data_IF_426230744031
#
_entry.id   IF_426230744031
#
_cell.length_a   1.000
_cell.length_b   1.000
_cell.length_c   1.000
_cell.angle_alpha   90.00
_cell.angle_beta   90.00
_cell.angle_gamma   90.00
#
_symmetry.space_group_name_H-M   'P 1'
#
loop_
_entity.id
_entity.type
_entity.pdbx_description
1 polymer ?
#
# COMPACT_ATOMS: atom_id res chain seq x y z
N UNK A 1 -5.90 8.30 -30.53
CA UNK A 1 -6.97 8.97 -29.38
C UNK A 1 -7.06 8.71 -28.16
N UNK A 2 -6.95 9.50 -27.42
CA UNK A 2 -6.82 9.32 -25.85
C UNK A 2 -8.01 9.38 -25.10
N UNK A 3 -7.61 8.23 -24.35
CA UNK A 3 -9.25 8.19 -23.23
C UNK A 3 -8.72 8.77 -22.22
N UNK A 4 -9.99 9.56 -22.10
CA UNK A 4 -10.11 10.20 -20.56
C UNK A 4 -11.19 9.68 -19.25
N UNK A 5 -11.11 8.85 -18.56
CA UNK A 5 -11.48 8.03 -17.55
C UNK A 5 -11.36 8.96 -15.90
N UNK A 6 -13.30 9.51 -15.67
CA UNK A 6 -13.71 9.94 -14.77
C UNK A 6 -13.40 9.45 -13.48
N UNK A 7 -13.83 9.77 -12.25
CA UNK A 7 -13.77 8.80 -11.24
C UNK A 7 -14.87 7.56 -11.14
N UNK A 8 -15.83 8.18 -11.42
CA UNK A 8 -17.36 7.09 -11.88
C UNK A 8 -16.73 6.53 -12.67
N UNK A 9 -16.40 6.19 -14.13
CA UNK A 9 -15.99 5.65 -15.36
C UNK A 9 -15.05 4.47 -13.91
N UNK A 10 -14.28 4.81 -13.28
CA UNK A 10 -12.93 3.84 -12.85
C UNK A 10 -13.52 2.87 -11.69
N UNK A 11 -14.87 3.71 -10.91
CA UNK A 11 -14.89 2.72 -10.06
C UNK A 11 -15.65 1.38 -10.13
N UNK A 12 -15.51 0.43 -9.63
CA UNK A 12 -16.08 -0.65 -9.63
C UNK A 12 -15.43 -1.74 -10.68
N UNK A 13 -14.28 -0.86 -11.95
CA UNK A 13 -14.06 -1.28 -13.03
C UNK A 13 -13.64 -2.86 -12.58
N UNK A 14 -12.79 -3.01 -11.47
CA UNK A 14 -11.94 -4.23 -10.76
C UNK A 14 -12.84 -4.70 -9.87
N UNK A 15 -12.32 -5.83 -9.70
CA UNK A 15 -12.02 -6.59 -8.25
C UNK A 15 -10.82 -6.32 -7.83
N UNK A 16 -11.12 -6.72 -6.25
CA UNK A 16 -9.90 -6.87 -5.23
C UNK A 16 -8.91 -7.84 -6.16
N UNK A 17 -9.31 -8.85 -6.31
CA UNK A 17 -8.39 -10.06 -6.54
C UNK A 17 -7.75 -9.80 -7.66
N UNK A 18 -8.47 -9.13 -8.70
CA UNK A 18 -7.77 -8.86 -10.25
C UNK A 18 -6.37 -7.51 -9.99
N UNK A 19 -6.26 -6.24 -9.23
CA UNK A 19 -5.87 -5.49 -8.33
C UNK A 19 -4.45 -6.04 -8.03
N UNK A 20 -4.83 -7.19 -7.18
CA UNK A 20 -3.39 -7.92 -6.72
C UNK A 20 -3.22 -8.33 -7.30
N UNK A 21 -3.76 -8.91 -8.28
CA UNK A 21 -2.75 -9.99 -9.15
C UNK A 21 -1.67 -9.00 -10.18
N UNK A 22 -2.53 -8.16 -10.79
CA UNK A 22 -1.73 -7.16 -11.28
C UNK A 22 -0.78 -6.63 -10.95
N UNK A 23 -1.35 -5.98 -9.78
CA UNK A 23 0.17 -5.83 -8.51
C UNK A 23 1.31 -6.56 -8.64
N UNK A 24 0.99 -8.02 -8.31
CA UNK A 24 1.73 -8.99 -7.93
C UNK A 24 3.14 -8.96 -9.46
N UNK A 25 2.28 -8.74 -10.85
CA UNK A 25 2.76 -9.18 -11.81
C UNK A 25 4.11 -7.57 -12.15
N UNK A 26 2.83 -6.66 -12.03
CA UNK A 26 4.51 -5.49 -11.90
C UNK A 26 5.15 -5.44 -11.25
N UNK A 27 5.33 -5.88 -9.43
CA UNK A 27 6.33 -6.22 -9.07
C UNK A 27 7.43 -7.01 -9.21
N UNK A 28 6.96 -8.30 -9.90
CA UNK A 28 7.53 -9.15 -10.56
C UNK A 28 8.43 -8.23 -11.81
N UNK A 29 8.27 -7.80 -12.40
CA UNK A 29 8.76 -6.76 -13.93
C UNK A 29 9.99 -6.29 -13.06
N UNK A 30 9.70 -5.62 -11.73
CA UNK A 30 10.50 -4.76 -11.48
C UNK A 30 11.17 -5.39 -10.39
N UNK A 31 11.07 -6.53 -10.26
CA UNK A 31 11.93 -7.46 -9.54
C UNK A 31 13.20 -8.05 -10.43
N UNK A 32 12.56 -7.85 -11.49
CA UNK A 32 13.72 -8.56 -12.65
C UNK A 32 14.35 -7.25 -13.74
N UNK A 33 13.71 -6.21 -13.55
CA UNK A 33 14.73 -4.91 -13.78
C UNK A 33 14.35 -4.25 -13.06
N UNK A 34 15.13 -3.19 -12.09
CA UNK A 34 14.93 -2.37 -10.95
C UNK A 34 14.99 -0.82 -12.20
N UNK A 35 14.94 -0.67 -12.97
CA UNK A 35 15.21 0.41 -13.98
C UNK A 35 13.31 0.47 -14.14
N UNK A 36 13.01 0.14 -14.47
CA UNK A 36 11.24 -0.26 -14.92
C UNK A 36 10.59 0.49 -13.48
N UNK A 37 11.24 1.11 -12.11
CA UNK A 37 10.47 1.96 -11.26
C UNK A 37 11.15 2.97 -10.83
N UNK A 38 11.00 4.04 -11.14
CA UNK A 38 12.21 4.84 -10.04
C UNK A 38 11.08 5.25 -8.73
N UNK A 39 12.28 5.68 -7.90
CA UNK A 39 11.98 6.33 -6.21
C UNK A 39 11.11 7.03 -6.54
N UNK A 40 9.89 7.38 -5.77
CA UNK A 40 9.15 8.61 -5.40
C UNK A 40 9.59 9.62 -4.77
N UNK A 41 9.26 10.96 -5.54
CA UNK A 41 9.47 11.76 -5.66
C UNK A 41 8.62 13.00 -4.82
N UNK A 42 8.82 13.80 -3.72
CA UNK A 42 8.35 15.08 -3.26
C UNK A 42 8.72 16.25 -3.28
N UNK A 43 7.65 17.01 -3.52
CA UNK A 43 8.20 18.60 -3.72
C UNK A 43 6.97 19.27 -2.26
N UNK A 44 7.65 19.65 -1.36
CA UNK A 44 7.05 20.46 -0.29
C UNK A 44 6.41 21.94 -0.45
N UNK A 45 5.38 22.67 -0.69
CA UNK A 45 5.00 24.21 -0.90
C UNK A 45 5.49 24.74 0.61
N UNK A 46 5.41 25.97 0.62
CA UNK A 46 5.34 26.84 2.00
C UNK A 46 4.15 26.33 2.51
N UNK A 47 2.75 26.77 1.87
CA UNK A 47 1.34 26.41 2.52
C UNK A 47 1.53 25.09 3.26
N UNK A 48 1.77 24.30 2.90
CA UNK A 48 1.83 22.81 3.42
C UNK A 48 1.48 21.73 2.04
N UNK A 49 0.98 22.30 0.92
CA UNK A 49 0.79 21.59 -0.49
C UNK A 49 2.39 20.46 -0.32
N UNK A 50 1.75 18.99 -0.58
CA UNK A 50 2.87 18.31 -1.05
C UNK A 50 2.36 17.53 -2.62
N UNK A 51 3.12 17.24 -3.03
CA UNK A 51 2.97 16.84 -4.82
C UNK A 51 3.76 15.35 -4.33
N UNK A 52 3.50 14.66 -4.92
CA UNK A 52 3.90 13.28 -5.00
C UNK A 52 4.05 12.99 -6.41
N UNK A 53 4.79 12.02 -7.12
CA UNK A 53 5.49 11.47 -8.19
C UNK A 53 5.46 9.71 -8.15
N UNK A 54 4.73 9.22 -8.50
CA UNK A 54 5.06 7.53 -8.91
C UNK A 54 5.47 7.47 -10.21
N UNK A 55 6.40 6.74 -10.62
CA UNK A 55 7.00 6.39 -12.01
C UNK A 55 7.06 5.02 -12.10
N UNK A 56 6.57 4.58 -13.51
CA UNK A 56 7.05 3.00 -13.57
C UNK A 56 6.59 2.59 -15.18
N UNK A 57 7.48 1.36 -15.77
CA UNK A 57 7.01 1.26 -16.97
C UNK A 57 7.19 -0.35 -17.04
N UNK A 58 6.10 -1.10 -16.45
CA UNK A 58 5.41 -2.37 -16.17
C UNK A 58 5.68 -3.09 -17.96
N UNK A 59 6.48 -3.95 -17.82
CA UNK A 59 6.73 -4.59 -19.33
C UNK A 59 5.47 -5.61 -19.43
N UNK A 60 5.09 -6.17 -18.47
CA UNK A 60 4.00 -7.44 -18.72
C UNK A 60 2.67 -6.51 -18.78
N UNK A 61 2.98 -5.46 -19.06
CA UNK A 61 1.53 -4.45 -19.30
C UNK A 61 1.24 -3.66 -20.18
N UNK A 62 2.79 -3.57 -21.12
CA UNK A 62 2.74 -2.54 -22.51
C UNK A 62 2.55 -1.59 -22.37
N UNK A 63 2.46 -0.47 -20.92
CA UNK A 63 2.83 0.87 -21.00
C UNK A 63 3.94 1.18 -19.74
N UNK A 64 4.08 2.42 -20.13
CA UNK A 64 4.96 3.27 -19.25
C UNK A 64 3.82 4.60 -18.67
N UNK A 65 4.78 5.39 -17.45
CA UNK A 65 3.59 6.63 -17.57
C UNK A 65 4.26 6.91 -15.42
N UNK A 66 2.80 7.89 -15.33
CA UNK A 66 3.28 8.15 -13.89
C UNK A 66 1.52 7.98 -13.10
N UNK A 67 1.81 8.24 -11.98
CA UNK A 67 0.77 9.06 -11.50
C UNK A 67 1.34 10.25 -10.56
N UNK A 68 0.26 10.95 -10.63
CA UNK A 68 0.35 12.25 -9.51
C UNK A 68 -0.57 12.76 -8.95
N UNK A 69 -0.32 12.97 -7.34
CA UNK A 69 -1.32 13.17 -6.32
C UNK A 69 -0.91 14.80 -5.52
N UNK A 70 -1.83 15.46 -5.36
CA UNK A 70 -1.55 16.45 -4.14
C UNK A 70 -2.12 16.32 -3.00
N UNK A 71 -1.61 16.81 -1.63
CA UNK A 71 -2.30 16.33 -0.54
C UNK A 71 -2.09 18.41 0.15
N UNK A 72 -2.63 18.59 0.63
CA UNK A 72 -2.70 19.65 1.72
C UNK A 72 -2.27 19.20 2.99
N UNK A 73 -1.37 19.03 3.78
CA UNK A 73 -0.88 18.69 5.09
C UNK A 73 -1.11 20.26 5.87
N UNK A 74 -1.89 19.74 7.52
CA UNK A 74 -1.74 20.61 8.39
C UNK A 74 -1.29 19.79 9.45
N UNK A 75 -0.71 20.65 10.55
CA UNK A 75 0.45 20.16 11.72
C UNK A 75 -0.83 20.99 12.62
N UNK A 76 -0.98 19.81 13.73
CA UNK A 76 -1.90 20.23 14.90
C UNK A 76 -1.05 20.80 16.32
N UNK A 77 -1.23 21.57 16.88
CA UNK A 77 0.00 22.20 18.08
C UNK A 77 0.29 21.21 18.58
N UNK A 78 -0.50 19.85 19.12
CA UNK A 78 0.35 18.37 19.40
C UNK A 78 1.17 17.73 19.11
N UNK A 79 1.49 18.23 17.09
CA UNK A 79 2.13 17.49 16.49
C UNK A 79 1.99 16.58 15.80
N UNK A 80 0.67 16.02 15.68
CA UNK A 80 -0.28 15.46 14.91
C UNK A 80 0.08 16.29 13.31
N UNK A 81 -0.12 15.37 12.35
CA UNK A 81 -0.22 15.69 11.41
C UNK A 81 -2.09 15.21 10.57
N UNK A 82 -2.64 15.86 10.14
CA UNK A 82 -3.63 15.32 9.00
C UNK A 82 -3.61 15.92 7.79
N UNK A 83 -4.81 15.52 7.04
CA UNK A 83 -4.75 16.25 5.52
C UNK A 83 -6.09 16.96 5.57
N UNK A 84 -6.18 18.56 5.14
CA UNK A 84 -7.34 19.44 5.27
C UNK A 84 -7.63 18.99 3.93
N UNK A 85 -7.17 19.01 2.85
CA UNK A 85 -7.44 18.33 1.40
C UNK A 85 -6.76 17.57 0.87
N UNK A 86 -7.60 16.94 -0.56
CA UNK A 86 -6.72 16.49 -1.34
C UNK A 86 -7.10 16.63 -2.67
N UNK A 87 -6.33 16.83 -3.32
CA UNK A 87 -6.38 17.14 -5.07
C UNK A 87 -6.86 15.47 -5.37
N UNK A 88 -7.43 15.68 -6.33
CA UNK A 88 -7.74 13.61 -7.23
C UNK A 88 -6.34 13.74 -7.85
N UNK A 89 -6.10 12.32 -7.52
CA UNK A 89 -4.90 11.97 -8.46
C UNK A 89 -5.02 11.81 -10.09
N UNK A 90 -4.23 12.00 -10.57
CA UNK A 90 -3.68 11.87 -12.07
C UNK A 90 -2.85 10.97 -12.07
N UNK A 91 -3.34 9.82 -13.24
CA UNK A 91 -2.45 8.61 -14.07
C UNK A 91 -2.91 8.81 -15.57
N UNK A 92 -1.40 8.88 -15.62
CA UNK A 92 -1.19 9.15 -17.35
C UNK A 92 -0.44 8.11 -17.79
N UNK A 93 -1.03 7.11 -18.59
CA UNK A 93 -0.40 5.61 -19.88
C UNK A 93 -0.23 6.11 -20.88
N UNK A 94 0.78 5.81 -21.11
CA UNK A 94 1.38 5.67 -22.35
C UNK A 94 1.94 4.28 -22.76
N UNK A 95 1.65 4.28 -24.03
CA UNK A 95 2.26 2.50 -24.92
C UNK A 95 3.68 2.84 -25.07
N UNK A 96 4.29 2.01 -23.87
CA UNK A 96 5.72 1.52 -23.91
C UNK A 96 6.01 1.10 -25.43
N UNK A 97 5.93 1.17 -26.31
CA UNK A 97 6.29 0.84 -27.84
C UNK A 97 6.38 1.49 -28.72
N UNK A 98 5.28 2.70 -28.42
CA UNK A 98 5.78 3.84 -29.51
C UNK A 98 5.55 5.01 -29.15
N UNK A 99 5.45 5.39 -27.31
CA UNK A 99 5.23 6.86 -27.07
C UNK A 99 3.99 7.03 -27.11
N UNK A 100 2.91 6.52 -27.54
CA UNK A 100 1.40 7.33 -27.78
C UNK A 100 1.13 7.14 -26.52
N UNK A 101 0.37 8.81 -26.10
CA UNK A 101 -0.66 8.66 -25.13
C UNK A 101 -1.99 7.97 -24.97
N UNK A 102 -1.99 7.19 -24.49
CA UNK A 102 -3.15 6.30 -24.80
C UNK A 102 -4.34 6.51 -23.78
N UNK A 103 -4.29 7.02 -22.18
CA UNK A 103 -4.82 7.14 -21.44
C UNK A 103 -4.88 8.57 -20.36
N UNK A 104 -5.72 9.23 -19.62
CA UNK A 104 -5.40 9.93 -18.53
C UNK A 104 -6.95 9.48 -17.45
N UNK A 105 -6.05 9.08 -16.24
CA UNK A 105 -7.37 8.62 -15.77
C UNK A 105 -7.19 9.64 -14.01
N UNK A 106 -8.62 10.38 -13.79
CA UNK A 106 -8.50 10.97 -12.92
C UNK A 106 -9.58 10.40 -11.54
N UNK A 107 -9.08 10.59 -10.71
CA UNK A 107 -9.25 9.56 -9.40
C UNK A 107 -8.95 8.84 -8.86
N UNK A 108 -9.26 7.87 -7.59
CA UNK A 108 -8.82 6.82 -6.96
C UNK A 108 -9.64 6.07 -7.28
N UNK A 109 -8.45 4.97 -7.43
CA UNK A 109 -9.34 3.16 -7.78
C UNK A 109 -9.81 3.05 -6.71
N UNK A 110 -11.30 2.12 -6.96
CA UNK A 110 -12.22 1.76 -5.87
C UNK A 110 -12.43 0.15 -7.05
N UNK A 111 -12.71 -0.95 -5.79
CA UNK A 111 -12.69 -1.96 -6.40
C UNK A 111 -14.17 -2.45 -6.40
N UNK A 112 -14.75 -3.22 -6.88
CA UNK A 112 -16.12 -3.86 -6.25
C UNK A 112 -16.84 -4.13 -5.56
N UNK A 113 -15.72 -4.74 -4.49
CA UNK A 113 -16.44 -5.01 -3.09
C UNK A 113 -16.13 -4.17 -2.33
N UNK A 114 -16.25 -2.87 -2.47
CA UNK A 114 -15.27 -1.50 -1.37
C UNK A 114 -15.26 -0.41 -3.11
N UNK A 115 -17.00 -0.29 -3.29
CA UNK A 115 -17.07 1.35 -4.07
C UNK A 115 -17.05 2.78 -3.04
N UNK A 116 -17.21 2.36 -1.85
CA UNK A 116 -17.67 3.61 -1.15
C UNK A 116 -15.99 3.93 -0.67
N UNK A 117 -14.99 3.43 -0.67
CA UNK A 117 -13.38 3.38 -0.15
C UNK A 117 -12.94 4.88 -0.91
N UNK A 118 -12.99 5.69 -0.24
CA UNK A 118 -12.61 6.99 -0.67
C UNK A 118 -11.30 7.49 0.41
N UNK A 119 -9.97 7.14 -0.19
CA UNK A 119 -8.74 7.40 0.56
C UNK A 119 -7.98 7.19 -0.96
N UNK A 120 -6.64 8.34 -0.62
CA UNK A 120 -5.54 8.05 -1.39
C UNK A 120 -4.85 7.19 -1.44
N UNK A 121 -5.04 6.34 -2.22
CA UNK A 121 -3.86 4.86 -2.79
C UNK A 121 -4.17 3.94 -2.11
N UNK A 122 -5.35 3.70 -1.42
CA UNK A 122 -5.63 3.02 -0.81
C UNK A 122 -5.70 1.21 -1.39
N UNK A 123 -6.32 0.98 -2.20
CA UNK A 123 -6.63 -0.29 -3.00
C UNK A 123 -4.84 -0.50 -3.15
N UNK A 124 -3.94 0.31 -4.05
CA UNK A 124 -2.69 0.03 -4.19
C UNK A 124 -1.73 -0.03 -3.08
N UNK A 125 -2.11 0.35 -2.19
CA UNK A 125 -1.45 -0.03 -0.89
C UNK A 125 -1.89 -1.04 -0.69
N UNK A 126 -3.44 -1.81 -0.50
CA UNK A 126 -3.49 -2.86 0.37
C UNK A 126 -3.24 -3.96 -0.95
N UNK A 127 -2.86 -3.89 -2.38
CA UNK A 127 -2.54 -4.65 -3.30
C UNK A 127 -0.97 -5.12 -2.87
N UNK A 128 0.04 -3.88 -2.25
CA UNK A 128 1.15 -4.59 -2.50
C UNK A 128 1.52 -5.51 -1.00
N UNK A 129 0.64 -5.05 0.07
CA UNK A 129 0.21 -5.83 1.55
C UNK A 129 0.01 -7.23 0.91
N UNK A 130 -0.84 -7.56 0.17
CA UNK A 130 -1.43 -8.96 -0.18
C UNK A 130 -0.73 -9.24 -0.59
N UNK A 131 0.57 -9.29 -1.67
CA UNK A 131 1.44 -9.79 -2.27
C UNK A 131 2.57 -10.20 -0.83
N UNK A 132 2.71 -9.03 -0.08
CA UNK A 132 3.52 -9.18 1.10
C UNK A 132 3.24 -10.83 1.81
N UNK A 133 1.77 -10.76 2.35
CA UNK A 133 1.13 -12.15 2.69
C UNK A 133 0.78 -12.73 1.82
N UNK A 134 1.18 -13.00 0.90
CA UNK A 134 0.97 -14.53 -0.21
C UNK A 134 2.37 -14.74 -0.39
N UNK A 135 3.66 -13.78 0.35
CA UNK A 135 4.98 -14.80 0.28
C UNK A 135 5.71 -14.53 1.60
N UNK A 136 5.17 -14.12 2.95
CA UNK A 136 5.43 -14.18 3.78
C UNK A 136 4.55 -14.93 5.05
N UNK A 137 3.16 -14.60 4.78
CA UNK A 137 2.74 -15.36 5.67
C UNK A 137 2.51 -17.02 5.58
N UNK A 138 1.93 -17.71 7.00
CA UNK A 138 1.89 -19.30 6.57
C UNK A 138 0.78 -19.35 5.85
N UNK A 139 0.89 -20.11 4.66
CA UNK A 139 -0.16 -20.96 3.76
C UNK A 139 -1.57 -21.04 4.79
N UNK A 140 -1.52 -21.82 5.70
CA UNK A 140 -2.45 -22.45 6.70
C UNK A 140 -3.38 -21.13 7.58
N UNK A 141 -2.52 -19.62 7.73
CA UNK A 141 -3.16 -18.51 7.77
C UNK A 141 -4.95 -18.75 8.11
N UNK A 142 -5.62 -18.49 9.06
CA UNK A 142 -6.85 -18.19 9.30
C UNK A 142 -7.27 -16.96 10.04
N UNK A 143 -6.63 -17.09 11.09
CA UNK A 143 -6.91 -15.32 11.96
C UNK A 143 -5.95 -14.19 11.35
N UNK A 144 -6.71 -13.13 11.07
CA UNK A 144 -6.16 -11.61 11.26
C UNK A 144 -6.71 -10.46 11.96
N UNK A 145 -5.41 -10.02 12.89
CA UNK A 145 -5.38 -8.86 13.75
C UNK A 145 -5.43 -7.64 13.08
N UNK A 146 -6.62 -6.69 13.10
CA UNK A 146 -6.77 -5.22 12.77
C UNK A 146 -6.26 -4.34 13.78
N UNK A 147 -5.23 -3.45 13.61
CA UNK A 147 -4.99 -2.48 13.92
C UNK A 147 -5.05 -1.25 13.28
N UNK A 148 -6.41 -0.79 13.87
CA UNK A 148 -7.31 0.78 13.10
C UNK A 148 -8.81 0.15 12.08
N UNK A 149 -9.25 1.08 12.02
CA UNK A 149 -10.75 1.04 11.24
C UNK A 149 -11.40 2.19 10.28
N UNK A 150 -10.41 2.31 9.83
CA UNK A 150 -10.40 3.55 8.22
C UNK A 150 -10.50 2.86 7.03
N UNK A 151 -10.43 3.19 6.25
CA UNK A 151 -10.60 3.14 5.03
C UNK A 151 -9.13 2.21 4.21
N UNK A 152 -7.99 2.41 5.28
CA UNK A 152 -6.83 1.38 4.82
C UNK A 152 -7.43 0.08 5.30
N UNK A 153 -7.55 0.03 6.59
CA UNK A 153 -8.22 -1.26 7.05
C UNK A 153 -9.06 -2.50 6.48
N UNK A 154 -9.90 -1.55 5.49
CA UNK A 154 -11.12 -2.38 4.53
C UNK A 154 -10.16 -2.73 3.53
N UNK A 155 -9.70 -2.04 2.95
CA UNK A 155 -9.18 -2.88 1.85
C UNK A 155 -7.80 -3.81 1.71
N UNK A 156 -7.19 -3.48 3.38
CA UNK A 156 -6.21 -4.39 3.69
C UNK A 156 -6.66 -5.69 4.04
N UNK A 157 -7.99 -5.63 4.41
CA UNK A 157 -8.52 -6.71 5.13
C UNK A 157 -9.28 -7.58 3.55
N UNK A 158 -9.89 -6.82 2.68
CA UNK A 158 -10.66 -7.45 1.78
C UNK A 158 -9.42 -8.00 0.81
N UNK A 159 -8.02 -7.29 0.75
CA UNK A 159 -6.54 -7.74 0.12
C UNK A 159 -6.15 -8.83 0.22
N UNK A 160 -6.26 -9.10 1.93
CA UNK A 160 -6.04 -10.38 2.33
C UNK A 160 -6.55 -11.53 1.88
N UNK A 161 -7.98 -11.35 2.44
CA UNK A 161 -8.98 -12.52 1.83
C UNK A 161 -8.64 -12.55 0.22
N UNK A 162 -8.66 -11.53 -0.42
CA UNK A 162 -8.79 -12.24 -2.15
C UNK A 162 -7.49 -13.02 -2.00
N UNK A 163 -6.28 -12.82 -1.48
CA UNK A 163 -4.96 -14.23 -1.78
C UNK A 163 -5.06 -15.37 -0.48
N UNK A 164 -6.01 -14.86 0.24
CA UNK A 164 -5.88 -16.19 1.69
C UNK A 164 -7.13 -16.59 1.87
N UNK A 165 -7.57 -17.09 0.79
CA UNK A 165 -9.42 -17.82 1.00
C UNK A 165 -10.08 -18.31 1.92
N UNK A 166 -8.96 -18.96 2.61
CA UNK A 166 -9.19 -19.66 4.14
C UNK A 166 -8.96 -19.08 5.44
N UNK A 167 -8.73 -17.52 5.31
CA UNK A 167 -9.32 -17.16 6.20
C UNK A 167 -10.58 -17.38 7.28
N UNK A 168 -10.56 -16.93 8.10
CA UNK A 168 -12.15 -17.23 8.69
C UNK A 168 -12.54 -16.35 9.81
N UNK A 169 -11.41 -15.88 10.46
CA UNK A 169 -11.88 -14.73 11.42
C UNK A 169 -10.76 -13.55 11.27
N UNK A 170 -11.41 -12.32 11.47
CA UNK A 170 -10.59 -11.27 11.70
C UNK A 170 -11.11 -10.23 13.37
N UNK A 171 -10.38 -9.78 14.03
CA UNK A 171 -10.34 -9.06 15.20
C UNK A 171 -9.49 -7.70 15.00
N UNK A 172 -10.07 -6.61 15.36
CA UNK A 172 -10.34 -5.05 14.53
C UNK A 172 -10.37 -4.43 16.11
N UNK A 173 -9.39 -3.90 16.52
CA UNK A 173 -9.05 -2.74 17.38
C UNK A 173 -8.63 -1.51 16.75
N UNK A 174 -9.83 -0.50 17.23
CA UNK A 174 -9.82 0.99 17.25
C UNK A 174 -9.69 1.28 18.30
N UNK A 175 -8.96 2.79 19.13
CA UNK A 175 -9.42 3.55 20.26
C UNK A 175 -10.71 3.63 20.33
N UNK A 176 -11.52 4.46 19.02
CA UNK A 176 -12.76 4.72 18.93
C UNK A 176 -13.86 3.72 18.82
N UNK A 177 -14.68 2.72 20.35
CA UNK A 177 -15.41 1.35 20.07
C UNK A 177 -16.80 1.36 18.70
N UNK A 178 -17.19 2.68 18.63
CA UNK A 178 -18.32 2.87 17.41
C UNK A 178 -17.69 2.86 16.23
N UNK A 179 -16.39 3.47 15.85
CA UNK A 179 -15.51 3.21 14.76
C UNK A 179 -15.13 1.59 14.44
N UNK A 180 -14.83 0.71 15.31
CA UNK A 180 -14.43 -0.85 15.22
C UNK A 180 -15.98 -1.21 15.11
N UNK A 181 -16.59 -1.03 15.81
CA UNK A 181 -17.93 -1.80 15.56
C UNK A 181 -18.68 -2.06 14.34
N UNK A 182 -18.80 -0.90 14.26
CA UNK A 182 -18.96 -0.37 12.70
C UNK A 182 -18.16 -1.23 11.72
N UNK A 183 -17.11 -1.21 11.73
CA UNK A 183 -15.98 -1.61 10.77
C UNK A 183 -16.55 -3.17 11.11
N UNK A 184 -16.39 -3.78 12.04
CA UNK A 184 -16.73 -5.53 12.13
C UNK A 184 -17.85 -5.52 11.64
N UNK A 185 -19.04 -5.12 11.74
CA UNK A 185 -20.19 -5.22 11.04
C UNK A 185 -20.19 -4.94 9.51
N UNK A 186 -19.76 -4.06 9.01
CA UNK A 186 -19.36 -3.49 7.40
C UNK A 186 -18.91 -4.82 6.70
N UNK A 187 -17.63 -5.14 7.17
CA UNK A 187 -16.60 -6.11 6.77
C UNK A 187 -17.00 -7.40 6.98
N UNK A 188 -17.84 -7.92 7.85
CA UNK A 188 -18.58 -9.15 7.92
C UNK A 188 -19.30 -8.97 6.67
N UNK A 189 -20.49 -8.32 6.55
CA UNK A 189 -21.07 -8.32 5.22
C UNK A 189 -20.52 -8.41 3.79
N UNK A 190 -19.91 -7.68 3.99
CA UNK A 190 -18.86 -7.51 2.31
C UNK A 190 -17.88 -8.57 1.93
N UNK A 191 -17.59 -9.45 3.53
CA UNK A 191 -16.54 -10.42 2.98
C UNK A 191 -16.85 -11.58 3.31
N UNK A 192 -18.04 -11.75 3.57
CA UNK A 192 -18.97 -13.24 3.99
C UNK A 192 -17.71 -13.92 5.10
N UNK A 193 -16.94 -13.33 6.20
CA UNK A 193 -16.41 -13.68 6.94
C UNK A 193 -16.23 -13.01 8.69
N UNK A 194 -15.74 -13.96 9.96
CA UNK A 194 -16.44 -13.38 10.51
C UNK A 194 -15.48 -12.05 10.77
N UNK A 195 -16.09 -10.66 11.45
CA UNK A 195 -15.19 -10.12 11.42
C UNK A 195 -15.07 -9.57 13.30
N UNK A 196 -14.68 -9.13 14.35
CA UNK A 196 -15.11 -8.90 15.46
C UNK A 196 -14.37 -7.73 16.09
N UNK A 197 -14.99 -7.01 16.60
CA UNK A 197 -14.37 -5.83 17.43
C UNK A 197 -13.98 -6.05 18.31
N UNK A 198 -12.82 -6.00 18.81
CA UNK A 198 -12.26 -6.42 20.14
C UNK A 198 -12.03 -5.33 20.96
N UNK A 199 -12.05 -5.41 22.45
CA UNK A 199 -11.75 -4.50 23.59
C UNK A 199 -10.65 -3.63 23.90
N UNK A 200 -9.50 -4.65 23.62
CA UNK A 200 -8.03 -4.05 23.53
C UNK A 200 -6.82 -4.00 22.47
N UNK A 201 -5.71 -3.55 21.87
CA UNK A 201 -5.19 -4.11 20.71
C UNK A 201 -3.99 -5.17 21.27
N UNK A 202 -4.51 -5.99 22.45
CA UNK A 202 -3.70 -6.79 22.60
C UNK A 202 -4.49 -8.45 22.41
N UNK A 203 -6.00 -8.37 22.39
CA UNK A 203 -6.76 -8.99 21.89
C UNK A 203 -6.58 -9.36 20.55
N UNK A 204 -6.47 -8.57 19.98
CA UNK A 204 -6.25 -8.03 18.24
C UNK A 204 -4.91 -8.69 17.72
N UNK A 205 -3.81 -8.58 18.22
CA UNK A 205 -2.49 -9.12 18.32
C UNK A 205 -2.13 -10.75 18.48
N UNK A 206 -2.76 -11.10 19.84
CA UNK A 206 -2.47 -12.57 20.17
C UNK A 206 -3.22 -13.31 19.53
N UNK A 207 -2.31 -14.60 19.20
CA UNK A 207 -3.16 -15.66 18.22
C UNK A 207 -3.14 -15.07 16.56
N UNK A 208 -2.74 -13.95 16.66
CA UNK A 208 -3.22 -13.45 15.29
C UNK A 208 -2.34 -14.40 14.82
N UNK A 209 -2.85 -14.78 12.92
CA UNK A 209 -1.46 -15.58 12.32
C UNK A 209 -0.95 -14.80 10.85
N UNK A 210 -1.77 -13.18 11.31
CA UNK A 210 -1.70 -12.17 10.32
C UNK A 210 -1.70 -11.20 11.33
N UNK A 211 -1.22 -9.99 11.27
CA UNK A 211 -0.87 -8.23 11.98
C UNK A 211 -0.92 -7.82 10.87
N UNK A 212 -2.37 -6.71 10.78
CA UNK A 212 -2.20 -5.42 9.72
C UNK A 212 -1.93 -4.35 11.28
N UNK A 213 -1.33 -3.53 10.77
CA UNK A 213 -1.48 -2.39 12.29
C UNK A 213 -0.73 -1.04 10.53
N UNK A 214 -2.38 -0.75 10.84
CA UNK A 214 -2.68 0.28 9.56
C UNK A 214 -3.43 1.51 10.26
N UNK A 215 -2.90 1.51 11.16
CA UNK A 215 -3.64 3.12 11.80
C UNK A 215 -2.80 4.75 11.30
N UNK A 216 -2.82 5.49 11.61
CA UNK A 216 -2.56 7.27 11.96
C UNK A 216 -1.59 7.12 13.34
N UNK A 217 -0.87 6.39 13.91
CA UNK A 217 -0.32 6.48 15.14
C UNK A 217 1.29 7.15 15.04
N UNK A 218 1.60 7.80 15.88
CA UNK A 218 2.95 8.96 16.07
C UNK A 218 3.59 7.65 16.74
N UNK A 219 3.43 6.84 17.64
CA UNK A 219 3.43 5.90 18.22
C UNK A 219 3.55 4.17 18.66
N UNK A 220 3.75 3.05 19.13
CA UNK A 220 3.65 2.16 18.85
C UNK A 220 2.42 1.68 19.37
N UNK A 221 1.97 0.72 18.82
CA UNK A 221 0.47 0.94 18.75
C UNK A 221 0.16 -0.95 19.93
N UNK A 222 0.88 -1.32 19.88
CA UNK A 222 1.03 -2.90 20.52
C UNK A 222 2.31 -2.81 21.32
N UNK A 223 2.42 -3.96 21.88
CA UNK A 223 3.82 -4.55 22.52
C UNK A 223 4.33 -5.86 21.78
N UNK A 224 5.67 -5.50 20.96
CA UNK A 224 6.11 -6.89 20.67
C UNK A 224 6.04 -8.12 21.03
N UNK A 225 5.73 -8.15 22.26
CA UNK A 225 6.07 -9.70 23.33
C UNK A 225 4.80 -10.14 22.98
N UNK A 226 3.62 -9.35 22.39
CA UNK A 226 2.48 -10.07 22.52
C UNK A 226 2.51 -10.94 20.80
N UNK A 227 3.28 -10.63 19.97
CA UNK A 227 3.05 -11.43 19.05
C UNK A 227 4.00 -12.88 19.07
N UNK A 228 2.77 -13.45 18.38
CA UNK A 228 2.44 -15.19 18.38
C UNK A 228 3.94 -15.73 17.53
N UNK A 229 4.27 -16.46 17.82
CA UNK A 229 5.43 -17.50 16.70
C UNK A 229 4.80 -17.88 15.62
N UNK A 230 5.46 -17.59 14.64
CA UNK A 230 4.58 -17.59 13.00
C UNK A 230 3.80 -16.67 12.56
N UNK A 231 3.67 -15.35 13.07
CA UNK A 231 2.75 -14.43 12.67
C UNK A 231 3.53 -13.75 11.61
N UNK A 232 3.16 -13.04 10.43
CA UNK A 232 3.21 -12.13 9.37
C UNK A 232 2.51 -11.24 10.12
N UNK A 233 3.44 -9.88 10.28
CA UNK A 233 3.13 -8.44 10.57
C UNK A 233 3.11 -7.53 9.39
N UNK A 234 2.39 -7.05 8.52
CA UNK A 234 2.11 -5.88 7.79
C UNK A 234 2.01 -4.35 8.60
N UNK A 235 3.02 -3.34 8.35
CA UNK A 235 3.03 -1.96 9.27
C UNK A 235 2.77 -0.96 7.29
N UNK A 236 1.96 -0.08 7.70
CA UNK A 236 1.98 0.77 6.11
C UNK A 236 2.12 2.25 6.85
N UNK A 237 2.06 2.74 7.90
CA UNK A 237 2.09 3.95 8.47
C UNK A 237 3.41 4.40 7.96
N UNK A 238 3.72 5.83 7.54
CA UNK A 238 4.84 6.24 6.82
C UNK A 238 4.72 7.89 7.12
N UNK A 239 6.18 8.33 7.23
CA UNK A 239 6.56 9.52 6.99
C UNK A 239 7.66 9.55 6.17
N UNK A 240 8.22 11.01 5.50
CA UNK A 240 9.33 10.96 4.78
C UNK A 240 10.15 12.05 6.06
N UNK A 241 12.02 12.27 5.75
CA UNK A 241 12.33 13.30 6.37
C UNK A 241 11.98 14.76 6.16
N UNK A 242 11.71 14.55 4.81
CA UNK A 242 11.32 16.38 4.36
C UNK A 242 10.25 16.84 5.34
N UNK A 243 9.33 16.13 5.55
CA UNK A 243 7.78 16.42 6.58
C UNK A 243 8.56 16.98 8.05
N UNK A 244 9.75 16.59 8.63
CA UNK A 244 10.76 16.86 9.76
C UNK A 244 11.34 17.97 9.43
N UNK A 245 12.22 17.94 7.95
CA UNK A 245 12.90 18.98 7.77
C UNK A 245 12.31 20.45 7.24
N UNK A 246 11.03 19.65 6.62
CA UNK A 246 9.97 21.29 6.92
C UNK A 246 9.14 21.80 7.76
N UNK A 247 9.51 21.00 8.84
CA UNK A 247 8.80 22.01 10.10
C UNK A 247 7.60 21.33 10.31
N UNK A 248 7.05 20.45 9.49
CA UNK A 248 5.81 19.99 8.96
C UNK A 248 5.23 18.86 10.13
N UNK A 249 5.93 18.17 10.49
CA UNK A 249 5.70 17.73 12.07
C UNK A 249 7.01 17.69 12.62
N UNK A 250 6.29 17.30 13.91
CA UNK A 250 7.48 17.17 15.29
C UNK A 250 8.43 16.43 15.69
N UNK A 251 7.70 15.39 15.31
CA UNK A 251 8.27 13.78 14.80
C UNK A 251 7.48 12.67 13.96
N UNK A 252 8.75 12.01 13.36
CA UNK A 252 7.86 10.91 12.49
C UNK A 252 7.08 9.93 13.32
N UNK A 253 6.31 9.45 12.46
CA UNK A 253 5.10 8.50 12.70
C UNK A 253 5.26 6.45 12.87
N UNK A 254 5.48 6.17 13.79
CA UNK A 254 5.96 4.61 14.11
C UNK A 254 5.19 3.91 14.57
N UNK A 255 4.40 2.71 13.99
CA UNK A 255 3.44 2.03 14.25
C UNK A 255 3.88 0.66 14.89
N UNK A 256 5.06 0.19 15.00
CA UNK A 256 5.75 -0.76 15.83
C UNK A 256 7.21 -0.46 17.05
N UNK A 257 7.37 -1.03 17.91
CA UNK A 257 8.30 -0.58 18.78
C UNK A 257 9.61 -1.56 18.54
N UNK A 258 10.60 -1.46 19.38
CA UNK A 258 11.73 -2.00 19.13
C UNK A 258 11.77 -3.50 19.24
N UNK A 259 11.21 -4.00 20.23
CA UNK A 259 11.05 -5.44 20.33
C UNK A 259 10.38 -6.26 19.24
N UNK A 260 9.42 -5.78 18.71
CA UNK A 260 8.94 -6.17 16.83
C UNK A 260 9.85 -6.66 16.33
N UNK A 261 10.45 -5.34 16.33
CA UNK A 261 11.85 -5.69 15.06
C UNK A 261 13.47 -6.44 15.54
N UNK A 262 13.11 -6.32 17.06
CA UNK A 262 14.17 -7.52 17.29
C UNK A 262 13.74 -8.89 17.06
N UNK A 263 12.35 -9.17 17.53
CA UNK A 263 11.96 -10.88 17.12
C UNK A 263 11.40 -10.80 15.93
N UNK A 264 11.60 -10.52 14.72
CA UNK A 264 11.13 -10.25 13.71
C UNK A 264 12.59 -11.40 12.79
N UNK A 265 12.27 -12.47 12.68
CA UNK A 265 12.91 -13.19 11.58
C UNK A 265 13.45 -12.64 10.10
N UNK A 266 12.20 -12.38 9.80
CA UNK A 266 12.18 -11.88 8.44
C UNK A 266 12.00 -10.60 8.64
N UNK A 267 12.70 -9.14 8.05
CA UNK A 267 12.24 -8.11 7.80
C UNK A 267 12.38 -7.83 6.04
N UNK A 268 11.15 -7.26 5.56
CA UNK A 268 10.93 -7.35 4.15
C UNK A 268 10.53 -5.35 4.07
N UNK A 269 11.24 -5.02 3.29
CA UNK A 269 10.16 -3.60 2.95
C UNK A 269 9.91 -3.31 1.30
N UNK A 270 9.33 -2.64 0.80
CA UNK A 270 9.06 -2.37 -0.74
C UNK A 270 10.61 -2.21 -1.57
N UNK A 271 11.08 -1.47 -0.72
CA UNK A 271 12.52 -0.63 -1.72
C UNK A 271 13.32 -0.02 -0.29
N UNK A 272 14.48 -0.68 0.06
CA UNK A 272 15.61 -0.59 0.84
C UNK A 272 16.22 1.03 0.71
N UNK A 273 16.17 1.49 -1.07
CA UNK A 273 16.86 2.49 -1.46
C UNK A 273 15.22 4.03 -1.33
N UNK A 274 14.49 3.43 -1.08
CA UNK A 274 13.24 4.01 -1.00
C UNK A 274 13.01 4.45 0.54
N UNK A 275 13.19 4.03 1.16
CA UNK A 275 13.31 3.64 3.02
C UNK A 275 14.98 4.77 3.06
N UNK A 276 15.95 4.80 2.86
CA UNK A 276 16.79 5.50 2.61
C UNK A 276 16.68 6.84 2.50
N UNK A 277 16.45 7.28 1.39
CA UNK A 277 15.60 8.32 0.90
C UNK A 277 14.65 9.30 2.25
N UNK A 278 13.73 8.25 2.31
CA UNK A 278 12.35 8.82 3.26
C UNK A 278 12.75 8.80 4.74
N UNK A 279 13.80 8.37 5.08
CA UNK A 279 14.60 8.01 6.70
C UNK A 279 13.39 7.60 7.69
N UNK A 280 11.71 6.83 6.98
CA UNK A 280 10.64 6.63 7.79
C UNK A 280 11.33 6.12 9.29
N UNK A 281 10.30 6.79 10.77
CA UNK A 281 10.84 6.12 12.04
C UNK A 281 10.84 4.45 12.16
N UNK A 282 10.19 4.10 11.16
CA UNK A 282 9.89 2.60 11.32
C UNK A 282 11.20 1.87 11.27
N UNK A 283 11.36 1.83 10.31
CA UNK A 283 12.97 0.90 10.18
C UNK A 283 14.49 1.74 10.04
N UNK A 284 14.09 3.11 9.83
CA UNK A 284 15.90 4.18 10.00
C UNK A 284 16.01 4.19 11.16
N UNK A 285 15.27 4.99 12.05
CA UNK A 285 15.39 5.25 13.76
C UNK A 285 16.04 3.97 14.24
N UNK A 286 15.58 2.43 14.42
CA UNK A 286 16.23 1.37 14.67
C UNK A 286 17.49 1.47 14.06
N UNK A 287 17.63 1.33 12.81
CA UNK A 287 19.16 0.85 12.25
C UNK A 287 19.92 2.02 12.85
N UNK A 288 19.80 3.42 12.86
CA UNK A 288 20.39 4.20 13.47
C UNK A 288 21.05 4.22 14.89
N UNK A 289 20.06 3.81 15.55
CA UNK A 289 20.39 3.28 17.12
C UNK A 289 20.93 1.82 17.31
N UNK A 290 20.86 0.53 15.84
CA UNK A 290 21.64 -0.45 16.27
C UNK A 290 20.70 -1.53 16.77
N UNK A 291 19.38 -1.24 16.64
CA UNK A 291 18.71 -1.96 17.45
C UNK A 291 18.42 -3.35 16.27
N UNK A 292 18.93 -3.14 14.89
CA UNK A 292 18.60 -3.47 13.66
C UNK A 292 19.52 -3.00 12.73
N UNK A 293 20.23 -4.08 11.76
CA UNK A 293 20.88 -3.60 10.37
C UNK A 293 20.30 -3.52 9.10
N UNK A 294 20.79 -3.01 8.09
CA UNK A 294 20.10 -3.00 6.88
C UNK A 294 20.59 -4.49 6.44
N UNK A 295 21.65 -5.44 6.99
CA UNK A 295 21.82 -6.81 6.30
C UNK A 295 20.51 -7.46 6.87
N UNK A 296 19.76 -7.32 7.94
CA UNK A 296 18.76 -7.40 8.19
C UNK A 296 17.38 -7.78 7.48
N UNK A 297 17.46 -6.51 6.29
CA UNK A 297 15.71 -6.12 6.13
C UNK A 297 16.71 -6.71 4.48
N UNK A 298 15.17 -7.37 3.78
CA UNK A 298 15.25 -7.21 2.48
C UNK A 298 14.47 -6.48 1.42
N UNK A 299 14.84 -6.09 0.26
CA UNK A 299 13.99 -5.75 -1.00
C UNK A 299 12.84 -6.70 -0.95
N UNK A 300 11.74 -6.40 -1.43
CA UNK A 300 10.64 -6.82 -1.77
C UNK A 300 10.80 -7.72 -3.23
N UNK A 301 11.88 -6.80 -3.95
CA UNK A 301 12.67 -7.29 -5.53
C UNK A 301 13.58 -8.52 -5.26
N UNK A 302 14.11 -8.41 -3.99
CA UNK A 302 14.88 -9.88 -3.80
C UNK A 302 14.08 -10.70 -3.72
N UNK A 303 12.97 -10.80 -2.89
CA UNK A 303 12.35 -12.01 -2.60
C UNK A 303 11.65 -12.56 -3.75
N UNK A 304 10.79 -11.81 -4.40
CA UNK A 304 9.89 -11.44 -5.83
C UNK A 304 10.81 -12.58 -6.68
N UNK A 305 12.17 -12.01 -7.08
CA UNK A 305 13.19 -12.32 -8.21
C UNK A 305 13.86 -14.33 -7.10
N UNK A 306 13.31 -14.68 -6.01
CA UNK A 306 14.00 -15.70 -5.07
C UNK A 306 15.38 -15.67 -5.34
N UNK A 307 15.97 -14.40 -4.94
CA UNK A 307 17.36 -14.04 -4.10
C UNK A 307 17.21 -14.22 -2.52
N UNK A 308 16.78 -13.95 -1.94
CA UNK A 308 16.21 -14.50 -0.33
C UNK A 308 15.07 -15.89 -0.48
N UNK A 309 15.14 -16.51 0.58
CA UNK A 309 14.25 -17.06 0.53
C UNK A 309 12.92 -17.27 0.94
N UNK A 310 12.51 -16.30 1.75
CA UNK A 310 10.63 -15.62 2.28
C UNK A 310 11.15 -16.36 4.04
N UNK A 311 10.09 -16.98 3.72
CA UNK A 311 9.92 -17.89 4.98
C UNK A 311 9.92 -19.34 5.10
N UNK A 312 11.11 -19.59 5.62
CA UNK A 312 11.76 -20.92 5.53
C UNK A 312 11.12 -21.98 6.74
N UNK A 313 10.02 -21.51 7.53
CA UNK A 313 9.85 -22.36 9.13
C UNK A 313 8.41 -21.52 9.85
N UNK A 314 7.86 -22.66 10.32
CA UNK A 314 6.45 -22.02 10.34
C UNK A 314 6.13 -21.17 11.68
N UNK A 315 7.47 -21.51 12.48
CA UNK A 315 7.55 -20.62 13.63
C UNK A 315 7.92 -18.76 14.00
N UNK A 316 9.12 -18.74 12.34
CA UNK A 316 9.49 -17.23 12.35
C UNK A 316 8.13 -16.51 11.99
N UNK A 317 9.02 -14.90 12.68
CA UNK A 317 8.33 -13.94 12.74
C UNK A 317 8.66 -13.39 11.91
N UNK A 318 7.85 -12.93 10.39
CA UNK A 318 8.17 -11.91 9.14
C UNK A 318 7.06 -10.96 9.34
N UNK A 319 7.74 -9.51 9.13
CA UNK A 319 7.46 -7.89 9.30
C UNK A 319 7.75 -7.53 7.74
N UNK A 320 6.30 -7.20 7.26
CA UNK A 320 6.99 -6.58 5.87
C UNK A 320 6.56 -4.85 6.00
N UNK A 321 7.21 -4.18 5.89
CA UNK A 321 7.12 -2.50 5.59
C UNK A 321 6.71 -1.92 4.42
N UNK A 322 5.51 -2.16 4.36
CA UNK A 322 4.79 -1.47 3.34
C UNK A 322 4.63 0.23 3.09
N UNK A 323 5.62 0.25 2.43
CA UNK A 323 6.10 2.00 2.69
C UNK A 323 6.12 2.64 1.12
N UNK A 324 4.80 2.13 0.41
CA UNK A 324 3.92 2.46 -0.64
C UNK A 324 4.78 2.98 -1.34
N UNK A 325 5.65 2.46 -1.87
CA UNK A 325 6.77 2.33 -3.43
C UNK A 325 6.08 1.17 -4.35
N UNK A 326 5.48 2.01 -5.47
CA UNK A 326 4.75 1.19 -6.17
C UNK A 326 4.64 1.93 -7.91
N UNK A 327 5.53 3.03 -8.06
CA UNK A 327 5.27 3.09 -9.21
C UNK A 327 4.95 1.70 -10.47
N UNK A 328 5.54 1.06 -10.71
CA UNK A 328 5.21 -0.06 -11.62
C UNK A 328 4.11 -0.48 -11.51
N UNK A 329 3.76 -0.71 -10.08
CA UNK A 329 2.14 -0.89 -9.70
C UNK A 329 0.51 -0.09 -10.31
N UNK A 330 1.27 1.14 -9.55
CA UNK A 330 0.47 1.65 -10.51
C UNK A 330 0.18 1.86 -11.56
N UNK A 331 1.09 1.50 -12.90
CA UNK A 331 0.82 1.94 -13.65
C UNK A 331 0.26 -0.28 -14.56
N UNK A 332 0.58 -0.92 -13.71
CA UNK A 332 -0.45 -2.52 -13.90
C UNK A 332 -1.47 -2.03 -13.84
N UNK A 333 -2.37 -1.75 -12.65
CA UNK A 333 -3.49 -1.27 -12.17
C UNK A 333 -4.46 -0.19 -13.28
N UNK A 334 -3.49 0.96 -13.47
CA UNK A 334 -3.76 1.51 -14.49
C UNK A 334 -4.02 1.35 -16.05
N UNK A 335 -2.77 0.39 -16.35
CA UNK A 335 -3.18 -0.10 -17.79
C UNK A 335 -4.59 -1.25 -17.16
N UNK A 336 -4.97 -1.57 -16.44
CA UNK A 336 -5.76 -3.21 -16.64
C UNK A 336 -7.14 -2.17 -16.61
N UNK A 337 -7.40 -1.05 -15.91
CA UNK A 337 -8.74 0.26 -16.04
C UNK A 337 -8.61 0.51 -17.55
N UNK A 338 -7.61 0.70 -17.79
CA UNK A 338 -7.74 1.46 -19.49
C UNK A 338 -8.41 0.10 -20.52
N UNK A 339 -7.85 -1.41 -20.24
CA UNK A 339 -8.00 -2.11 -20.90
C UNK A 339 -9.75 -2.38 -20.74
N UNK A 340 -10.10 -2.61 -19.79
CA UNK A 340 -11.46 -3.05 -19.23
C UNK A 340 -12.50 -1.64 -19.32
N UNK A 341 -12.14 -0.36 -19.49
CA UNK A 341 -12.85 0.48 -19.89
C UNK A 341 -12.98 0.74 -21.48
N UNK A 342 -11.79 0.33 -22.32
CA UNK A 342 -12.36 -0.09 -23.72
C UNK A 342 -13.26 -1.56 -24.21
N UNK A 343 -12.70 -2.45 -23.26
CA UNK A 343 -13.40 -3.38 -23.40
C UNK A 343 -14.93 -3.21 -23.35
N UNK A 344 -15.57 -1.77 -22.34
CA UNK A 344 -16.60 -1.97 -21.89
C UNK A 344 -17.33 -0.19 -22.71
N UNK A 345 -16.78 -0.26 -23.42
CA UNK A 345 -17.16 1.07 -23.86
C UNK A 345 -17.00 2.64 -23.15
N UNK A 346 -16.62 2.37 -21.93
CA UNK A 346 -16.20 3.82 -20.88
C UNK A 346 -15.31 4.50 -21.00
N UNK A 347 -15.57 6.28 -20.62
CA UNK A 347 -14.74 6.52 -21.02
C UNK A 347 -14.67 8.06 -21.88
N UNK A 348 -14.42 9.07 -22.15
CA UNK A 348 -14.68 9.61 -23.07
C UNK A 348 -13.46 10.03 -24.01
N UNK A 349 -13.52 10.08 -24.79
CA UNK A 349 -12.65 9.53 -26.26
C UNK A 349 -12.24 11.37 -26.98
N UNK A 350 -11.02 11.43 -26.16
CA UNK A 350 -10.69 12.85 -26.70
C UNK A 350 -10.08 13.18 -28.17
N UNK A 351 -10.69 14.03 -29.10
CA UNK A 351 -10.65 14.24 -30.22
C UNK A 351 -8.67 14.89 -30.58
N UNK A 352 -8.00 14.16 -30.12
CA UNK A 352 -6.08 14.68 -30.01
C UNK A 352 -5.55 13.40 -30.20
N UNK A 353 -4.74 13.60 -31.25
CA UNK A 353 -3.43 12.47 -31.26
C UNK A 353 -2.83 11.72 -30.69
N UNK A 354 -2.45 10.35 -30.18
CA UNK A 354 -1.96 10.31 -28.94
C UNK A 354 -0.03 10.55 -29.27
N UNK A 355 0.17 10.38 -30.50
CA UNK A 355 1.74 10.67 -30.72
C UNK A 355 1.58 11.99 -30.89
N UNK A 356 2.47 12.98 -31.00
CA UNK A 356 2.31 14.28 -31.40
C UNK A 356 3.21 14.30 -32.71
N UNK A 357 4.42 13.50 -33.16
CA UNK A 357 5.63 12.73 -33.89
C UNK A 357 5.93 11.93 -34.19
N UNK A 358 5.41 11.64 -35.47
CA UNK A 358 6.03 10.05 -35.90
C UNK A 358 6.64 10.18 -37.34
N UNK A 359 7.91 9.46 -37.60
CA UNK A 359 9.04 9.48 -38.07
C UNK A 359 8.31 8.74 -39.39
N UNK A 360 8.47 9.51 -40.50
CA UNK A 360 7.96 9.03 -41.52
C UNK A 360 8.81 7.84 -42.65
#
# INVERSE_FOLDING_TARGET
>A
MILLLNPDDINGLLTMKEAVDAMEQGLKDWAGNPELGALRRRVHAPSGARVTVHQGAPVSAGVTGLLAHCEQVVIHPEGHQTYSARGRPVRVIYNANNSELLAITIGEVRVKELPEVNNVATVPTACATAVGVKWLARKDSRRIGILGSRGQARCQLAACKAVLPNLEEARVYSPTPENRVRFAAEMTELLDMEVRAVASAREAVEEADILLSVTNSNVPTFDGNWLAPGVHLCSIVSSNIGLLRGGFVKQMRREVDDTTLRRADIIVCNSKEQERLDEPAVLWEPIQQGVISWDKVWDLKELLSGKVPGRTGDRQISFFKNNAFWGVGDQVIGALLYRRALERGIGTKLPIDGAEYRER
#
